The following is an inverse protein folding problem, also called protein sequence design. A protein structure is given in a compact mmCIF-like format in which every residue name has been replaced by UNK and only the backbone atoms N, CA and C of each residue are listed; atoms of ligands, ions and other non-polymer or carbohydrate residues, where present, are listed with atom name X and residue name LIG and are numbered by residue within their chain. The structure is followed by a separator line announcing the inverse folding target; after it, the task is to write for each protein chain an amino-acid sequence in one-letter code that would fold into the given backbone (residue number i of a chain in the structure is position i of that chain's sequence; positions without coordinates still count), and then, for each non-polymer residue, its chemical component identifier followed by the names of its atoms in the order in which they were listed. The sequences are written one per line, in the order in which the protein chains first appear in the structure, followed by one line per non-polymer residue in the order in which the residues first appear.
data_IF_108661794846
#
_entry.id   IF_108661794846
#
_cell.length_a   1.000
_cell.length_b   1.000
_cell.length_c   1.000
_cell.angle_alpha   90.00
_cell.angle_beta   90.00
_cell.angle_gamma   90.00
#
_symmetry.space_group_name_H-M   'P 1'
#
loop_
_entity.id
_entity.type
_entity.pdbx_description
1 polymer ?
#
# COMPACT_ATOMS: atom_id res chain seq x y z
N UNK A 1 -27.52 45.69 64.76
CA UNK A 1 -28.92 46.35 64.52
C UNK A 1 -28.88 46.07 63.42
N UNK A 2 -30.25 45.90 62.68
CA UNK A 2 -30.47 46.76 61.17
C UNK A 2 -29.47 47.23 60.31
N UNK A 3 -29.67 46.72 59.10
CA UNK A 3 -30.74 45.75 58.08
C UNK A 3 -29.72 45.26 56.79
N UNK A 4 -30.06 44.17 56.12
CA UNK A 4 -29.95 43.16 55.07
C UNK A 4 -30.86 44.02 53.94
N UNK A 5 -30.33 44.46 53.16
CA UNK A 5 -30.76 44.73 51.90
C UNK A 5 -30.06 44.18 50.68
N UNK A 6 -30.43 42.48 50.01
CA UNK A 6 -29.44 41.84 49.01
C UNK A 6 -31.26 42.40 48.35
N UNK A 7 -30.71 43.56 46.75
CA UNK A 7 -31.70 43.69 46.23
C UNK A 7 -31.49 42.73 44.95
N UNK A 8 -32.07 41.43 45.30
CA UNK A 8 -32.33 40.54 43.64
C UNK A 8 -33.15 41.36 42.52
N UNK A 9 -32.24 41.55 41.77
CA UNK A 9 -32.97 41.74 40.02
C UNK A 9 -32.97 40.94 38.72
N UNK A 10 -33.86 39.49 39.64
CA UNK A 10 -33.72 38.46 38.56
C UNK A 10 -34.87 39.28 37.34
N UNK A 11 -34.02 39.91 36.40
CA UNK A 11 -34.94 40.04 35.02
C UNK A 11 -35.06 38.73 34.70
N UNK A 12 -36.44 38.52 35.03
CA UNK A 12 -37.21 37.20 33.83
C UNK A 12 -37.21 37.70 32.70
N UNK A 13 -36.53 36.87 31.87
CA UNK A 13 -36.17 37.07 30.39
C UNK A 13 -37.32 36.35 30.07
N UNK A 14 -38.71 36.15 30.06
CA UNK A 14 -39.05 35.53 29.37
C UNK A 14 -40.16 35.69 28.45
N UNK A 15 -39.36 35.98 27.25
CA UNK A 15 -40.19 36.36 25.93
C UNK A 15 -41.39 34.86 25.78
N UNK A 16 -42.15 35.09 26.28
CA UNK A 16 -43.37 34.33 25.95
C UNK A 16 -43.45 34.32 24.30
N UNK A 17 -43.00 33.61 23.44
CA UNK A 17 -43.33 33.29 21.93
C UNK A 17 -44.68 33.70 21.78
N UNK A 18 -45.23 34.89 21.72
CA UNK A 18 -46.64 34.91 21.10
C UNK A 18 -46.77 34.18 20.07
N UNK A 19 -48.08 33.84 19.71
CA UNK A 19 -48.36 32.87 18.89
C UNK A 19 -48.33 33.72 17.46
N UNK A 20 -47.72 33.06 16.41
CA UNK A 20 -48.01 33.65 15.07
C UNK A 20 -48.91 34.80 15.12
N UNK A 21 -50.91 34.04 14.76
CA UNK A 21 -51.47 34.98 15.07
C UNK A 21 -52.16 35.74 15.85
N UNK A 22 -51.85 35.55 17.11
CA UNK A 22 -51.61 36.68 18.12
C UNK A 22 -50.67 38.38 17.55
N UNK A 23 -49.65 37.63 16.87
CA UNK A 23 -48.72 38.80 16.90
C UNK A 23 -49.18 39.38 15.45
N UNK A 24 -49.82 38.07 14.39
CA UNK A 24 -50.21 39.13 13.32
C UNK A 24 -51.55 40.10 13.76
N UNK A 25 -52.43 39.18 14.47
CA UNK A 25 -53.36 39.84 14.97
C UNK A 25 -53.24 41.18 15.30
N UNK A 26 -52.00 41.88 16.39
CA UNK A 26 -51.43 43.11 17.44
C UNK A 26 -51.60 44.51 16.05
N UNK A 27 -51.26 43.55 15.06
CA UNK A 27 -50.92 44.77 13.54
C UNK A 27 -51.60 46.11 13.20
N UNK A 28 -51.44 46.99 13.27
CA UNK A 28 -52.42 48.15 13.20
C UNK A 28 -53.18 48.55 11.50
N UNK A 29 -54.19 48.41 11.42
CA UNK A 29 -54.38 48.20 9.74
C UNK A 29 -55.03 49.52 9.98
N UNK A 30 -55.15 50.15 8.42
CA UNK A 30 -56.30 51.24 7.91
C UNK A 30 -57.02 50.24 6.95
N UNK A 31 -55.77 49.20 6.01
CA UNK A 31 -57.11 48.38 4.88
C UNK A 31 -56.23 46.93 5.24
N UNK A 32 -57.42 46.06 4.89
CA UNK A 32 -56.61 44.84 4.52
C UNK A 32 -55.31 43.99 4.20
N UNK A 33 -54.68 45.15 3.51
CA UNK A 33 -53.60 45.21 2.88
C UNK A 33 -52.05 45.30 3.86
N UNK A 34 -52.91 46.32 4.71
CA UNK A 34 -51.60 46.43 5.81
C UNK A 34 -51.46 45.18 6.88
N UNK A 35 -52.38 44.40 6.62
CA UNK A 35 -51.93 42.87 7.25
C UNK A 35 -51.18 42.03 6.73
N UNK A 36 -50.44 41.04 7.91
CA UNK A 36 -49.61 40.33 7.04
C UNK A 36 -49.96 38.91 7.16
N UNK A 37 -49.76 38.03 6.21
CA UNK A 37 -50.66 36.77 5.96
C UNK A 37 -50.30 35.90 7.16
N UNK A 38 -50.96 35.05 7.81
CA UNK A 38 -50.76 33.77 8.22
C UNK A 38 -51.15 32.72 8.60
N UNK A 39 -50.62 31.82 8.31
CA UNK A 39 -50.47 30.59 7.65
C UNK A 39 -51.63 29.79 8.13
N UNK A 40 -52.51 29.18 7.59
CA UNK A 40 -53.92 28.44 7.68
C UNK A 40 -55.08 29.47 8.57
N UNK A 41 -54.82 31.02 7.91
CA UNK A 41 -55.84 31.50 8.01
C UNK A 41 -56.27 32.85 7.34
N UNK A 42 -57.37 33.12 6.75
CA UNK A 42 -57.52 34.02 5.95
C UNK A 42 -58.18 34.92 6.77
N UNK A 43 -57.25 36.13 6.27
CA UNK A 43 -57.76 37.63 6.39
C UNK A 43 -58.94 38.01 6.33
N UNK A 44 -59.80 38.14 7.32
CA UNK A 44 -61.29 38.71 6.90
C UNK A 44 -61.50 39.84 7.23
N UNK A 45 -61.09 40.99 7.83
CA UNK A 45 -60.99 42.36 8.03
C UNK A 45 -59.85 42.90 8.61
N UNK A 46 -59.96 43.99 8.41
CA UNK A 46 -59.69 44.79 9.00
C UNK A 46 -60.45 46.06 9.81
N UNK A 47 -60.32 45.72 11.16
CA UNK A 47 -61.58 46.38 11.91
C UNK A 47 -61.27 46.70 13.56
N UNK A 48 -61.18 48.09 13.61
CA UNK A 48 -60.99 49.08 14.61
C UNK A 48 -59.94 49.39 15.05
N UNK A 49 -58.95 49.24 13.92
CA UNK A 49 -57.31 49.29 13.39
C UNK A 49 -56.49 47.80 14.25
N UNK A 50 -57.46 46.75 14.10
CA UNK A 50 -56.86 45.63 14.25
C UNK A 50 -57.00 44.62 12.79
N UNK A 51 -56.12 43.37 12.86
CA UNK A 51 -56.92 42.50 11.53
C UNK A 51 -57.25 41.25 12.05
N UNK A 52 -58.45 41.05 11.41
CA UNK A 52 -58.93 39.67 12.32
C UNK A 52 -58.83 38.46 11.14
N UNK A 53 -58.88 37.27 11.71
CA UNK A 53 -58.00 36.11 10.77
C UNK A 53 -59.53 35.37 11.40
N UNK A 54 -60.21 34.26 10.64
CA UNK A 54 -60.63 32.88 10.26
C UNK A 54 -59.41 32.07 10.08
N UNK A 55 -59.34 30.70 10.78
CA UNK A 55 -58.92 29.51 10.60
C UNK A 55 -59.42 28.91 9.43
N UNK A 56 -58.54 28.47 8.29
CA UNK A 56 -59.07 27.48 7.46
C UNK A 56 -59.31 26.12 8.01
N UNK A 57 -60.04 25.30 6.79
CA UNK A 57 -60.52 24.29 7.44
C UNK A 57 -59.02 22.68 8.03
N UNK A 58 -59.32 22.47 8.36
CA UNK A 58 -58.28 20.86 8.79
C UNK A 58 -58.06 20.23 8.02
N UNK A 59 -56.93 19.70 7.15
CA UNK A 59 -56.37 19.56 5.65
C UNK A 59 -55.95 20.28 4.63
N UNK A 60 -56.82 21.90 5.14
CA UNK A 60 -56.49 22.61 3.26
C UNK A 60 -54.62 22.66 3.91
N UNK A 61 -54.22 22.40 2.20
CA UNK A 61 -52.99 22.90 1.94
C UNK A 61 -52.29 24.10 2.13
N UNK A 62 -51.19 24.17 2.75
CA UNK A 62 -50.47 24.87 3.23
C UNK A 62 -48.87 25.48 2.50
N UNK A 63 -48.51 25.21 1.40
CA UNK A 63 -47.23 24.68 0.69
C UNK A 63 -46.01 25.90 1.61
N UNK A 64 -45.22 24.80 2.08
CA UNK A 64 -43.94 25.54 2.42
C UNK A 64 -44.33 26.52 3.24
N UNK A 65 -45.35 26.51 4.10
CA UNK A 65 -45.63 27.10 5.36
C UNK A 65 -45.28 26.96 6.67
N UNK A 66 -44.64 25.55 6.68
CA UNK A 66 -44.20 25.17 8.27
C UNK A 66 -43.25 25.18 8.55
N UNK A 67 -42.72 24.52 9.29
CA UNK A 67 -41.41 24.73 10.27
C UNK A 67 -39.93 24.34 9.69
N UNK A 68 -40.14 23.34 8.36
CA UNK A 68 -38.91 22.37 8.12
C UNK A 68 -38.57 23.07 6.80
N UNK A 69 -39.55 24.02 6.05
CA UNK A 69 -39.43 24.45 4.47
C UNK A 69 -37.97 24.84 4.43
N UNK A 70 -37.71 24.14 2.57
CA UNK A 70 -36.93 24.31 2.02
C UNK A 70 -35.65 22.91 2.10
N UNK A 71 -36.24 21.90 2.91
CA UNK A 71 -35.40 21.02 3.67
C UNK A 71 -35.17 19.57 2.14
N UNK A 72 -33.77 19.13 2.32
CA UNK A 72 -33.73 18.46 1.05
C UNK A 72 -34.57 16.65 1.19
N UNK A 73 -35.07 17.17 2.81
CA UNK A 73 -36.00 15.74 2.82
C UNK A 73 -37.76 16.42 3.19
N UNK A 74 -37.70 17.63 3.13
CA UNK A 74 -39.54 17.98 3.21
C UNK A 74 -39.92 18.56 1.29
N UNK A 75 -41.73 18.11 1.98
CA UNK A 75 -42.16 17.77 1.09
C UNK A 75 -43.23 18.87 1.08
N UNK A 76 -42.85 20.44 0.56
CA UNK A 76 -43.88 21.35 0.71
C UNK A 76 -44.66 21.33 0.39
N UNK A 77 -45.06 20.73 -0.53
CA UNK A 77 -46.19 20.35 -1.67
C UNK A 77 -47.38 20.48 -0.82
N UNK A 78 -47.02 18.86 0.38
CA UNK A 78 -48.13 18.33 1.03
C UNK A 78 -48.34 18.76 2.32
N UNK A 79 -47.68 20.41 2.82
CA UNK A 79 -48.14 20.58 4.06
C UNK A 79 -49.84 20.87 4.32
N UNK A 80 -49.87 20.66 5.18
CA UNK A 80 -51.39 20.58 5.84
C UNK A 80 -51.45 21.77 7.29
N UNK A 81 -52.63 22.39 6.73
CA UNK A 81 -53.31 22.83 8.06
C UNK A 81 -54.13 22.03 9.20
N UNK A 82 -53.48 21.90 10.77
CA UNK A 82 -53.88 20.97 11.70
C UNK A 82 -55.59 22.00 12.22
N UNK A 83 -55.93 21.12 13.41
CA UNK A 83 -57.34 21.63 14.32
C UNK A 83 -56.53 23.14 14.78
N UNK A 84 -55.21 22.87 15.05
CA UNK A 84 -54.83 24.29 16.17
C UNK A 84 -54.69 25.77 14.82
N UNK A 85 -55.17 25.20 13.85
CA UNK A 85 -54.46 26.32 12.40
C UNK A 85 -53.04 26.50 12.49
N UNK A 86 -52.31 25.48 12.43
CA UNK A 86 -50.50 25.82 12.69
C UNK A 86 -50.63 24.75 11.23
N UNK A 87 -49.59 25.39 10.34
CA UNK A 87 -49.45 24.59 9.15
C UNK A 87 -48.29 23.14 9.47
N UNK A 88 -48.76 22.17 9.07
CA UNK A 88 -48.03 20.91 9.16
C UNK A 88 -46.61 20.36 8.42
N UNK A 89 -45.65 20.21 8.55
CA UNK A 89 -44.60 20.11 7.53
C UNK A 89 -45.26 18.49 7.40
N UNK A 90 -45.03 18.00 5.79
CA UNK A 90 -45.10 16.40 5.29
C UNK A 90 -44.04 16.14 4.78
N UNK A 91 -43.25 15.62 5.28
CA UNK A 91 -41.91 15.10 4.76
C UNK A 91 -42.14 14.09 3.73
N UNK A 92 -41.06 13.83 2.86
CA UNK A 92 -40.62 12.72 1.55
C UNK A 92 -40.41 10.97 2.28
N UNK A 93 -40.85 10.60 1.68
CA UNK A 93 -41.10 9.02 2.05
C UNK A 93 -39.59 8.87 2.78
N UNK A 94 -39.82 7.36 3.77
CA UNK A 94 -38.62 7.11 3.88
C UNK A 94 -37.39 6.33 2.93
N UNK A 95 -36.49 6.72 2.77
CA UNK A 95 -35.47 6.06 1.74
C UNK A 95 -35.51 6.75 0.62
N UNK A 96 -36.66 8.24 0.38
CA UNK A 96 -36.06 9.14 -0.84
C UNK A 96 -34.66 9.72 -0.75
N UNK A 97 -33.52 9.50 -1.53
CA UNK A 97 -32.65 10.02 -1.72
C UNK A 97 -32.43 11.64 -1.69
N UNK A 98 -31.36 12.57 -0.74
CA UNK A 98 -31.95 13.61 -0.36
C UNK A 98 -30.51 14.70 -0.94
N UNK A 99 -29.57 13.86 -0.69
CA UNK A 99 -28.18 14.24 -1.16
C UNK A 99 -27.03 13.02 -1.83
N UNK A 100 -26.18 13.01 -2.57
CA UNK A 100 -25.48 12.09 -2.94
C UNK A 100 -24.12 11.91 -2.32
N UNK A 101 -23.96 10.71 -2.16
CA UNK A 101 -22.47 10.27 -1.42
C UNK A 101 -21.40 10.59 -2.48
N UNK A 102 -20.61 9.96 -1.92
CA UNK A 102 -19.02 9.95 -2.29
C UNK A 102 -18.52 8.46 -2.52
N UNK A 103 -17.30 8.62 -3.04
CA UNK A 103 -16.87 6.72 -2.99
C UNK A 103 -16.42 6.44 -1.50
N UNK A 104 -16.34 6.66 -0.45
CA UNK A 104 -16.81 5.96 0.63
C UNK A 104 -17.68 6.74 1.73
N UNK A 105 -18.74 7.54 1.12
CA UNK A 105 -19.94 7.61 1.53
C UNK A 105 -21.43 7.06 0.68
N UNK A 106 -22.25 6.80 1.38
CA UNK A 106 -23.44 6.40 0.64
C UNK A 106 -24.14 7.54 0.69
N UNK A 107 -25.21 7.41 -0.06
CA UNK A 107 -26.12 8.49 -0.50
C UNK A 107 -26.92 8.97 1.00
N UNK A 108 -26.99 9.97 1.45
CA UNK A 108 -27.94 10.63 2.40
C UNK A 108 -29.52 10.20 2.18
N UNK A 109 -30.57 9.61 2.96
CA UNK A 109 -31.74 9.00 2.61
C UNK A 109 -32.84 10.08 3.43
N UNK A 110 -33.96 10.37 3.49
CA UNK A 110 -34.94 10.72 4.13
C UNK A 110 -35.37 9.43 5.09
N UNK A 111 -35.61 10.09 6.64
CA UNK A 111 -36.02 8.94 7.41
C UNK A 111 -37.49 9.45 7.60
N UNK A 112 -38.37 9.85 6.65
CA UNK A 112 -39.83 9.71 6.88
C UNK A 112 -40.38 10.97 8.34
N UNK A 113 -39.32 11.42 8.46
CA UNK A 113 -39.99 12.59 10.17
C UNK A 113 -39.31 13.52 9.68
N UNK A 114 -38.56 13.94 9.68
CA UNK A 114 -38.08 15.03 9.32
C UNK A 114 -37.49 15.97 7.52
N UNK A 115 -37.76 17.13 7.54
CA UNK A 115 -37.23 17.92 6.67
C UNK A 115 -36.38 18.21 6.47
N UNK A 116 -35.22 17.73 6.94
CA UNK A 116 -33.52 17.76 6.86
C UNK A 116 -32.84 16.74 6.57
N UNK A 117 -32.16 17.00 5.09
CA UNK A 117 -31.15 15.99 4.64
C UNK A 117 -30.20 15.32 6.13
N UNK A 118 -30.35 14.01 6.38
CA UNK A 118 -29.35 13.59 7.04
C UNK A 118 -27.62 14.57 6.79
N UNK A 119 -26.81 13.65 7.23
CA UNK A 119 -25.31 13.49 6.20
C UNK A 119 -25.25 12.29 6.06
N UNK A 120 -24.18 12.09 4.96
CA UNK A 120 -23.94 10.97 4.20
C UNK A 120 -23.42 9.77 5.25
N UNK A 121 -24.23 8.45 5.22
CA UNK A 121 -23.19 7.27 6.05
C UNK A 121 -22.27 7.20 5.54
N UNK A 122 -20.85 6.45 6.10
CA UNK A 122 -19.84 6.26 5.94
C UNK A 122 -20.13 4.55 4.85
N UNK A 123 -19.62 4.26 4.03
CA UNK A 123 -19.79 3.35 3.01
C UNK A 123 -19.28 1.81 4.09
N UNK A 124 -19.84 0.89 3.74
CA UNK A 124 -19.65 -0.43 4.19
C UNK A 124 -18.26 -0.89 3.61
N UNK A 125 -17.18 -1.70 4.45
CA UNK A 125 -16.25 -2.54 4.65
C UNK A 125 -15.90 -2.99 2.89
N UNK A 126 -16.89 -3.35 2.44
CA UNK A 126 -16.85 -4.10 1.12
C UNK A 126 -16.95 -3.26 -0.39
N UNK A 127 -17.56 -2.11 0.02
CA UNK A 127 -17.86 -1.10 -1.20
C UNK A 127 -15.89 -1.01 -1.48
N UNK A 128 -16.03 -0.83 -2.98
CA UNK A 128 -14.61 -0.64 -3.66
C UNK A 128 -14.70 0.43 -3.76
N UNK A 129 -13.44 0.84 -3.86
CA UNK A 129 -12.70 2.38 -3.88
C UNK A 129 -11.67 2.52 -4.61
N UNK A 130 -10.82 3.62 -4.87
CA UNK A 130 -9.49 4.02 -5.26
C UNK A 130 -8.97 4.26 -4.38
N UNK A 131 -7.94 3.58 -4.17
CA UNK A 131 -6.99 4.42 -3.20
C UNK A 131 -5.84 5.10 -3.61
N UNK A 132 -4.97 5.39 -2.32
CA UNK A 132 -3.04 6.32 -2.95
C UNK A 132 -2.57 5.37 -3.83
N UNK A 133 -2.22 3.90 -3.62
CA UNK A 133 -1.56 3.29 -3.96
C UNK A 133 -1.86 2.47 -4.83
N UNK A 134 -2.12 2.42 -6.52
CA UNK A 134 -2.58 1.77 -7.08
C UNK A 134 -1.24 1.36 -8.14
N UNK A 135 -1.52 0.42 -8.64
CA UNK A 135 -1.16 -0.34 -10.17
C UNK A 135 0.77 -1.25 -9.88
N UNK A 136 1.36 -0.92 -8.39
CA UNK A 136 2.09 -1.68 -8.44
C UNK A 136 2.24 -3.56 -8.13
N UNK A 137 3.11 -3.78 -8.67
CA UNK A 137 2.95 -5.29 -8.59
C UNK A 137 2.97 -5.98 -7.17
N UNK A 138 2.94 -5.12 -6.24
CA UNK A 138 1.82 -5.73 -5.04
C UNK A 138 0.64 -5.49 -4.83
N UNK A 139 0.20 -4.28 -5.41
CA UNK A 139 -1.39 -3.82 -5.31
C UNK A 139 -2.32 -4.72 -5.35
N UNK A 140 -3.16 -4.98 -4.35
CA UNK A 140 -4.48 -5.84 -4.90
C UNK A 140 -5.19 -4.74 -6.25
N UNK A 141 -6.57 -5.83 -6.58
CA UNK A 141 -6.93 -5.56 -7.65
C UNK A 141 -7.75 -4.08 -7.53
N UNK A 142 -8.49 -4.04 -6.08
CA UNK A 142 -9.16 -3.44 -5.54
C UNK A 142 -9.18 -2.55 -4.09
N UNK A 143 -9.37 -1.64 -4.02
CA UNK A 143 -9.12 -0.97 -2.32
C UNK A 143 -10.53 -1.11 -2.10
N UNK A 144 -11.05 -0.86 -0.78
CA UNK A 144 -11.80 -1.33 0.17
C UNK A 144 -12.00 0.30 0.79
N UNK A 145 -13.34 0.83 1.20
CA UNK A 145 -13.59 1.54 2.16
C UNK A 145 -13.68 1.12 3.57
N UNK A 146 -13.09 1.90 4.63
CA UNK A 146 -12.83 1.59 5.89
C UNK A 146 -13.89 1.64 6.91
N UNK A 147 -15.23 1.83 6.16
CA UNK A 147 -16.34 2.12 6.90
C UNK A 147 -16.83 3.18 7.89
N UNK A 148 -15.45 4.17 7.63
CA UNK A 148 -15.45 5.10 8.41
C UNK A 148 -15.18 6.81 7.72
N UNK A 149 -15.30 6.21 6.46
CA UNK A 149 -15.48 6.97 5.66
C UNK A 149 -14.13 7.35 4.57
N UNK A 150 -12.84 6.72 4.95
CA UNK A 150 -11.81 6.38 4.52
C UNK A 150 -11.67 5.13 3.14
N UNK A 151 -11.02 5.58 1.71
CA UNK A 151 -10.84 4.62 1.23
C UNK A 151 -9.59 4.02 1.90
N UNK A 152 -9.30 2.61 2.01
CA UNK A 152 -8.01 2.15 2.39
C UNK A 152 -7.52 1.19 1.34
N UNK A 153 -6.16 1.33 1.06
CA UNK A 153 -5.40 0.58 0.07
C UNK A 153 -5.28 -0.65 0.71
N UNK A 154 -5.44 -1.58 -0.28
CA UNK A 154 -5.10 -3.17 0.06
C UNK A 154 -3.79 -3.70 -0.87
N UNK A 155 -3.37 -4.85 -0.15
CA UNK A 155 -1.98 -5.43 -1.38
C UNK A 155 -2.11 -6.66 -1.14
N UNK A 156 -1.71 -7.55 -2.10
CA UNK A 156 -0.80 -8.82 -2.35
C UNK A 156 -0.72 -9.19 -1.19
N UNK A 157 -1.14 -10.76 -0.94
CA UNK A 157 -0.27 -11.17 0.48
C UNK A 157 1.01 -11.60 0.79
N UNK A 158 1.56 -11.51 1.98
CA UNK A 158 2.84 -11.89 2.10
C UNK A 158 3.65 -13.48 1.00
N UNK A 159 2.50 -13.85 0.34
CA UNK A 159 3.44 -15.53 0.04
C UNK A 159 2.91 -15.15 -1.45
N UNK A 160 2.78 -13.85 -2.00
CA UNK A 160 2.64 -13.61 -3.69
C UNK A 160 3.76 -13.69 -4.01
N UNK A 161 4.78 -14.11 -4.49
CA UNK A 161 5.82 -13.67 -5.63
C UNK A 161 5.16 -12.63 -6.49
N UNK A 162 6.43 -11.11 -6.80
CA UNK A 162 6.03 -10.22 -7.19
C UNK A 162 7.09 -9.87 -8.12
N UNK A 163 8.34 -10.49 -7.86
CA UNK A 163 9.62 -10.25 -8.70
C UNK A 163 10.23 -11.48 -8.56
N UNK A 164 11.01 -12.34 -9.71
CA UNK A 164 11.67 -13.78 -9.78
C UNK A 164 12.95 -13.10 -8.86
N UNK A 165 13.54 -14.18 -9.35
CA UNK A 165 15.15 -14.26 -7.88
C UNK A 165 15.88 -14.70 -9.01
N UNK A 166 17.19 -14.56 -9.33
CA UNK A 166 18.15 -14.94 -9.86
C UNK A 166 18.78 -16.33 -9.32
N UNK A 167 19.97 -17.15 -9.70
CA UNK A 167 20.68 -18.09 -9.40
C UNK A 167 21.40 -17.66 -7.67
N UNK A 168 21.29 -16.43 -7.47
CA UNK A 168 22.20 -16.35 -6.23
C UNK A 168 21.56 -15.29 -5.63
N UNK A 169 19.99 -14.92 -5.69
CA UNK A 169 18.84 -14.33 -5.18
C UNK A 169 17.55 -15.05 -4.93
N UNK A 170 16.68 -14.56 -4.22
CA UNK A 170 15.50 -15.15 -3.91
C UNK A 170 14.64 -14.63 -4.30
N UNK A 171 13.32 -15.27 -4.67
CA UNK A 171 12.44 -14.87 -4.98
C UNK A 171 11.35 -13.24 -3.90
N UNK A 172 11.72 -12.12 -4.30
CA UNK A 172 11.12 -10.84 -4.25
C UNK A 172 9.63 -11.50 -3.81
N UNK A 173 8.96 -11.19 -2.48
CA UNK A 173 7.46 -11.20 -2.61
C UNK A 173 6.86 -9.73 -1.49
N UNK A 174 5.45 -10.06 -1.83
CA UNK A 174 4.83 -8.58 -1.12
C UNK A 174 5.09 -8.54 0.15
N UNK A 175 4.63 -7.73 0.66
CA UNK A 175 4.86 -7.47 2.29
C UNK A 175 3.76 -7.63 2.91
N UNK A 176 2.47 -7.07 2.27
CA UNK A 176 1.09 -7.37 2.82
C UNK A 176 0.97 -6.21 3.09
N UNK A 177 1.66 -5.33 2.81
CA UNK A 177 1.63 -3.84 3.23
C UNK A 177 2.06 -2.48 2.32
N UNK A 178 2.26 -2.89 1.22
CA UNK A 178 3.34 -1.85 0.19
C UNK A 178 2.77 -2.57 -1.14
N UNK A 179 2.41 -1.70 -2.22
CA UNK A 179 2.16 -2.22 -3.59
C UNK A 179 3.38 -2.36 -4.60
N UNK A 180 4.84 -1.87 -3.50
CA UNK A 180 5.66 -1.81 -4.56
C UNK A 180 6.92 -3.41 -3.77
N UNK A 181 7.33 -3.90 -4.67
CA UNK A 181 7.87 -5.17 -4.47
C UNK A 181 9.35 -4.81 -4.16
N UNK A 182 9.76 -5.45 -2.75
CA UNK A 182 11.01 -5.29 -2.39
C UNK A 182 12.03 -6.00 -4.01
N UNK A 183 13.39 -5.52 -3.21
CA UNK A 183 14.24 -5.90 -3.90
C UNK A 183 14.80 -7.78 -3.64
N UNK A 184 15.05 -8.45 -4.71
CA UNK A 184 15.75 -9.45 -4.36
C UNK A 184 16.04 -9.94 -2.99
N UNK A 185 16.07 -10.36 -1.89
CA UNK A 185 17.50 -10.96 -1.08
C UNK A 185 18.49 -11.81 -1.77
N UNK A 186 20.15 -11.94 -1.13
CA UNK A 186 20.68 -12.91 -1.92
C UNK A 186 20.24 -13.88 -0.67
N UNK A 187 20.36 -14.85 -1.68
CA UNK A 187 20.91 -16.17 -1.44
C UNK A 187 21.88 -16.78 -0.11
N UNK A 188 21.84 -17.86 0.40
CA UNK A 188 22.76 -18.53 1.43
C UNK A 188 23.90 -19.05 0.81
N UNK A 189 24.91 -18.89 1.22
CA UNK A 189 26.30 -19.05 0.81
C UNK A 189 26.68 -21.10 0.60
N UNK A 190 25.65 -21.47 0.99
CA UNK A 190 24.97 -22.78 0.36
C UNK A 190 24.21 -23.18 -0.45
N UNK A 191 23.87 -22.25 -1.43
CA UNK A 191 23.06 -22.60 -2.72
C UNK A 191 23.84 -22.38 -3.98
N UNK A 192 24.14 -23.59 -4.48
CA UNK A 192 24.99 -24.19 -5.67
C UNK A 192 24.32 -23.34 -6.73
N UNK A 193 25.45 -22.47 -7.61
CA UNK A 193 25.21 -21.85 -8.82
C UNK A 193 25.80 -22.46 -9.92
N UNK A 194 26.10 -21.61 -11.04
CA UNK A 194 27.31 -21.68 -11.88
C UNK A 194 27.84 -20.49 -11.88
N UNK A 195 29.11 -20.68 -12.03
CA UNK A 195 29.90 -19.31 -11.69
C UNK A 195 30.58 -18.54 -13.36
N UNK A 196 31.50 -18.17 -13.44
CA UNK A 196 32.16 -17.52 -14.91
C UNK A 196 33.26 -18.81 -15.11
N UNK A 197 33.97 -19.45 -14.57
CA UNK A 197 34.60 -20.55 -14.45
C UNK A 197 34.53 -21.72 -14.53
N UNK A 198 34.47 -22.36 -15.02
CA UNK A 198 33.22 -23.47 -14.93
C UNK A 198 34.02 -24.94 -16.05
N UNK A 199 35.26 -24.84 -16.34
CA UNK A 199 35.43 -25.79 -17.54
C UNK A 199 37.17 -26.22 -17.25
N UNK A 200 37.83 -25.50 -16.22
CA UNK A 200 39.33 -25.71 -16.32
C UNK A 200 39.79 -26.96 -15.67
N UNK A 201 40.30 -27.40 -15.72
CA UNK A 201 40.81 -29.24 -14.79
C UNK A 201 40.86 -28.65 -13.09
N UNK A 202 41.22 -27.29 -12.67
CA UNK A 202 41.07 -27.02 -11.53
C UNK A 202 39.87 -26.30 -10.86
N UNK A 203 38.96 -26.43 -11.54
CA UNK A 203 37.44 -25.92 -11.26
C UNK A 203 36.94 -26.67 -10.55
N UNK A 204 36.22 -26.32 -9.60
CA UNK A 204 35.45 -27.07 -8.54
C UNK A 204 34.17 -27.84 -9.24
N UNK A 205 33.62 -29.11 -8.91
CA UNK A 205 32.37 -29.38 -9.73
C UNK A 205 31.04 -28.36 -9.84
N UNK A 206 30.61 -27.58 -8.17
CA UNK A 206 30.10 -26.80 -7.87
C UNK A 206 30.34 -25.39 -7.72
N UNK A 207 30.02 -24.29 -8.03
CA UNK A 207 30.03 -22.79 -7.19
C UNK A 207 28.87 -22.73 -6.29
N UNK A 208 28.95 -21.86 -5.63
CA UNK A 208 28.24 -20.75 -4.45
C UNK A 208 27.90 -19.40 -4.18
N UNK A 209 26.58 -19.48 -3.90
CA UNK A 209 26.79 -18.05 -4.06
C UNK A 209 27.57 -17.32 -2.78
N UNK A 210 28.10 -15.88 -2.87
CA UNK A 210 28.81 -15.39 -2.16
C UNK A 210 27.76 -14.40 -0.89
N UNK A 211 26.74 -14.80 -0.85
CA UNK A 211 25.89 -14.37 0.33
C UNK A 211 25.13 -13.07 0.08
N UNK A 212 25.56 -12.21 -1.12
CA UNK A 212 25.32 -10.84 -1.81
C UNK A 212 24.89 -10.57 -2.90
N UNK A 213 24.17 -11.85 -3.47
CA UNK A 213 23.76 -11.91 -4.95
C UNK A 213 24.30 -12.18 -6.34
N UNK A 214 25.64 -13.10 -5.90
CA UNK A 214 26.85 -13.22 -6.71
C UNK A 214 26.97 -15.03 -6.61
N UNK A 215 27.49 -15.53 -7.99
CA UNK A 215 27.89 -16.35 -7.80
C UNK A 215 29.50 -16.57 -7.77
N UNK A 216 30.32 -16.96 -6.74
CA UNK A 216 31.94 -16.93 -6.76
C UNK A 216 32.10 -18.60 -7.28
N UNK A 217 32.80 -18.67 -7.79
CA UNK A 217 33.60 -19.45 -8.63
C UNK A 217 34.74 -20.29 -7.43
N UNK A 218 34.05 -21.28 -7.24
CA UNK A 218 34.74 -22.42 -6.34
C UNK A 218 36.66 -23.39 -6.99
N UNK A 219 36.93 -23.40 -6.72
CA UNK A 219 38.45 -24.32 -6.99
C UNK A 219 38.89 -25.01 -6.36
N UNK A 220 39.62 -26.18 -7.13
CA UNK A 220 40.19 -27.29 -5.82
C UNK A 220 41.30 -26.93 -5.54
N UNK A 221 41.43 -27.70 -3.98
CA UNK A 221 42.47 -27.28 -3.81
C UNK A 221 43.92 -27.67 -3.90
N UNK A 222 44.85 -27.09 -3.39
CA UNK A 222 46.46 -26.55 -3.90
C UNK A 222 46.50 -27.77 -3.77
N UNK A 223 46.35 -29.04 -3.20
CA UNK A 223 47.03 -30.30 -3.35
C UNK A 223 46.47 -31.63 -4.31
N UNK A 224 45.22 -31.26 -4.76
CA UNK A 224 44.66 -31.34 -6.36
C UNK A 224 45.97 -31.40 -7.46
N UNK A 225 46.83 -32.82 -7.86
CA UNK A 225 47.01 -32.90 -9.31
C UNK A 225 46.37 -32.85 -10.47
N UNK A 226 46.78 -31.95 -11.49
CA UNK A 226 45.74 -31.78 -12.59
C UNK A 226 46.11 -31.95 -13.59
N UNK A 227 47.99 -32.04 -13.74
CA UNK A 227 48.33 -32.60 -14.69
C UNK A 227 49.84 -33.22 -14.19
N UNK A 228 49.75 -34.38 -14.44
CA UNK A 228 51.30 -35.13 -14.52
C UNK A 228 52.45 -34.37 -14.95
N UNK A 229 53.22 -34.63 -14.11
CA UNK A 229 54.69 -34.17 -14.53
C UNK A 229 55.55 -34.81 -15.66
N UNK A 230 56.74 -34.83 -15.67
CA UNK A 230 57.52 -35.43 -16.41
C UNK A 230 58.58 -36.44 -16.06
N UNK A 231 59.58 -36.80 -16.62
CA UNK A 231 61.15 -37.64 -15.68
C UNK A 231 61.70 -36.23 -15.37
N UNK A 232 61.58 -35.22 -15.59
CA UNK A 232 62.23 -34.04 -15.01
C UNK A 232 61.49 -32.73 -15.03
N UNK A 233 60.06 -32.89 -14.46
CA UNK A 233 59.07 -31.88 -13.84
C UNK A 233 58.39 -32.60 -13.17
N UNK A 234 57.83 -31.48 -12.36
CA UNK A 234 57.07 -31.97 -10.92
C UNK A 234 55.35 -31.87 -11.74
N UNK A 235 54.41 -32.73 -10.80
CA UNK A 235 53.22 -33.18 -10.67
C UNK A 235 52.36 -31.44 -10.63
N UNK A 236 51.91 -31.13 -11.98
CA UNK A 236 51.20 -29.75 -11.61
C UNK A 236 50.16 -29.77 -10.59
N UNK A 237 50.05 -28.95 -9.74
CA UNK A 237 48.68 -28.52 -8.69
C UNK A 237 47.74 -27.46 -8.91
N UNK A 238 46.89 -27.61 -8.56
CA UNK A 238 46.06 -26.10 -8.87
C UNK A 238 46.39 -25.36 -7.78
N UNK A 239 46.01 -24.14 -7.60
CA UNK A 239 46.43 -22.84 -7.15
C UNK A 239 45.07 -22.75 -5.79
N UNK A 240 44.05 -22.70 -6.10
CA UNK A 240 43.03 -22.93 -5.10
C UNK A 240 42.57 -21.25 -5.82
N UNK A 241 42.93 -20.83 -6.48
CA UNK A 241 42.38 -19.77 -6.90
C UNK A 241 41.88 -19.43 -8.26
N UNK A 242 42.01 -20.55 -9.20
CA UNK A 242 41.99 -20.24 -10.43
C UNK A 242 41.48 -21.95 -10.80
N UNK A 243 40.42 -21.53 -12.16
CA UNK A 243 40.15 -23.17 -12.79
C UNK A 243 40.98 -23.89 -13.77
N UNK A 244 42.48 -22.92 -14.12
CA UNK A 244 42.93 -23.11 -14.89
C UNK A 244 44.71 -24.19 -13.98
N UNK A 245 45.04 -25.30 -14.71
CA UNK A 245 46.30 -26.28 -14.03
C UNK A 245 47.19 -25.38 -14.84
N UNK A 246 48.47 -24.85 -13.64
CA UNK A 246 49.67 -24.13 -14.26
C UNK A 246 50.35 -25.46 -15.21
N UNK A 247 51.26 -24.54 -15.77
CA UNK A 247 52.31 -25.41 -15.88
C UNK A 247 53.21 -26.23 -15.26
N UNK A 248 53.81 -27.77 -15.62
CA UNK A 248 54.42 -28.36 -14.63
C UNK A 248 55.83 -27.96 -14.27
N UNK A 249 56.30 -27.26 -13.05
CA UNK A 249 57.14 -27.14 -12.35
C UNK A 249 58.71 -27.85 -12.98
N UNK A 250 59.39 -27.14 -13.23
CA UNK A 250 60.88 -28.29 -13.41
C UNK A 250 61.27 -28.65 -12.01
N UNK A 251 61.83 -29.95 -12.09
CA UNK A 251 62.34 -31.00 -10.75
C UNK A 251 63.59 -30.46 -10.41
N UNK A 252 64.01 -30.64 -9.02
CA UNK A 252 65.72 -30.11 -8.54
C UNK A 252 66.60 -30.79 -10.04
N UNK A 253 67.86 -29.80 -9.89
CA UNK A 253 68.75 -30.49 -10.70
C UNK A 253 69.10 -31.45 -9.93
N UNK A 254 69.67 -32.13 -10.77
CA UNK A 254 70.26 -33.74 -10.56
C UNK A 254 68.99 -35.10 -10.00
N UNK A 255 67.99 -34.62 -9.69
CA UNK A 255 67.28 -35.76 -10.19
C UNK A 255 67.28 -36.72 -10.90
N UNK A 256 67.77 -38.01 -10.83
CA UNK A 256 67.76 -38.98 -11.88
C UNK A 256 66.42 -39.20 -13.14
N UNK A 257 67.01 -39.12 -14.21
CA UNK A 257 65.89 -38.89 -15.42
C UNK A 257 66.37 -40.27 -16.17
N UNK A 258 66.31 -40.07 -17.83
CA UNK A 258 66.10 -41.02 -18.76
C UNK A 258 66.49 -39.83 -19.79
N UNK A 259 67.72 -39.85 -20.67
CA UNK A 259 68.08 -39.30 -21.45
C UNK A 259 67.93 -39.58 -22.63
N UNK A 260 67.76 -38.92 -24.02
CA UNK A 260 67.60 -39.43 -25.27
C UNK A 260 68.89 -40.19 -25.68
N UNK A 261 69.73 -40.23 -25.22
CA UNK A 261 71.21 -41.06 -25.83
C UNK A 261 71.52 -42.25 -24.15
N UNK A 262 70.93 -43.39 -23.98
CA UNK A 262 71.09 -44.30 -23.25
C UNK A 262 71.63 -45.84 -23.67
N UNK A 263 72.16 -46.06 -23.39
CA UNK A 263 72.63 -47.38 -22.98
C UNK A 263 73.96 -47.96 -23.96
N UNK A 264 74.41 -46.78 -24.77
CA UNK A 264 75.80 -46.69 -25.39
C UNK A 264 76.91 -46.68 -24.64
N UNK A 265 78.41 -47.07 -25.25
CA UNK A 265 79.99 -47.92 -24.50
C UNK A 265 80.01 -46.35 -23.55
N UNK A 266 80.00 -45.05 -24.10
CA UNK A 266 80.36 -43.90 -24.15
C UNK A 266 79.00 -43.16 -22.48
N UNK A 267 77.88 -43.64 -22.79
CA UNK A 267 76.73 -43.29 -21.88
C UNK A 267 76.82 -43.44 -20.62
N UNK A 268 76.85 -42.81 -19.57
CA UNK A 268 76.78 -42.50 -17.96
C UNK A 268 75.27 -43.72 -17.47
N UNK A 269 75.68 -44.13 -16.46
CA UNK A 269 74.63 -45.22 -15.81
C UNK A 269 73.55 -44.10 -15.17
N UNK A 270 73.56 -42.40 -15.37
CA UNK A 270 72.37 -42.02 -14.82
C UNK A 270 72.47 -40.57 -15.67
N UNK A 271 71.30 -40.35 -16.05
CA UNK A 271 71.38 -39.22 -16.73
C UNK A 271 70.93 -38.03 -15.76
N UNK A 272 70.96 -36.90 -15.61
CA UNK A 272 69.99 -35.82 -14.62
C UNK A 272 69.30 -34.31 -15.04
N UNK A 273 68.24 -34.73 -14.21
CA UNK A 273 67.72 -33.42 -14.07
C UNK A 273 68.72 -32.09 -14.38
N UNK A 274 67.75 -30.93 -15.68
CA UNK A 274 69.48 -29.69 -15.23
C UNK A 274 68.55 -28.78 -14.72
N UNK A 275 67.44 -28.64 -13.76
CA UNK A 275 66.75 -27.91 -12.67
C UNK A 275 66.09 -26.91 -13.91
N UNK A 276 65.61 -26.94 -14.86
CA UNK A 276 64.62 -26.52 -15.93
C UNK A 276 63.65 -27.09 -16.57
N UNK A 277 63.33 -28.13 -16.21
CA UNK A 277 62.67 -28.88 -16.57
C UNK A 277 63.33 -30.12 -18.38
N UNK A 278 64.65 -30.34 -18.28
CA UNK A 278 65.54 -31.15 -19.22
C UNK A 278 66.30 -32.03 -18.41
N UNK A 279 65.57 -33.48 -18.89
CA UNK A 279 66.41 -34.26 -18.73
C UNK A 279 67.78 -33.84 -19.34
N UNK A 280 69.34 -34.31 -19.13
CA UNK A 280 70.63 -33.72 -19.92
C UNK A 280 71.47 -35.24 -19.69
N UNK A 281 71.86 -35.68 -20.99
CA UNK A 281 72.31 -36.88 -21.20
C UNK A 281 74.09 -36.75 -20.42
N UNK A 282 74.31 -37.67 -19.41
CA UNK A 282 75.36 -37.41 -18.85
C UNK A 282 76.53 -38.41 -19.66
N UNK A 283 78.29 -38.52 -19.73
CA UNK A 283 78.72 -39.34 -20.63
C UNK A 283 79.68 -39.44 -19.50
N UNK A 284 80.54 -40.79 -19.62
CA UNK A 284 81.87 -41.36 -19.04
C UNK A 284 83.04 -40.52 -19.73
N UNK A 285 83.41 -40.20 -18.43
CA UNK A 285 84.78 -39.18 -18.32
C UNK A 285 85.70 -39.58 -19.65
N UNK A 286 86.32 -38.81 -20.36
CA UNK A 286 87.26 -39.05 -21.07
C UNK A 286 89.03 -39.60 -20.50
N UNK A 287 89.18 -41.09 -20.55
CA UNK A 287 89.95 -41.76 -20.08
C UNK A 287 91.40 -40.91 -21.06
N UNK A 288 91.67 -40.56 -20.66
CA UNK A 288 93.38 -39.78 -21.15
C UNK A 288 94.56 -40.80 -21.44
#
# INVERSE_FOLDING_TARGET
MKAIIVSLAVASASVLALDDLEAAASVRCTTTKDCPSVACHTLTTCTNSRCEYTQVSVNTPCPGQGCSNGGGCDDDAKDYCDAKGKCKDTFKTSGTMCKAGTECYDDAKCDGKSGKCPTNPPSATTKICLGKNNGGPCDAPTDNCDGKGNCKDNYLPSTKVCKAGGACTEDAKCSGSSSTCPANAPSPTTKVCTGKSNSGLCDAPTDNCDGKGNCKDNYLPNTKVCKAGGACTEDAKCSGISSDCPANAPSSAYKTCTGKSNGGPCDAAIDNCDGKGNCKDNYLPSTK
#
